data_IF_274483351122
#
_entry.id   IF_274483351122
#
_cell.length_a   1.000
_cell.length_b   1.000
_cell.length_c   1.000
_cell.angle_alpha   90.00
_cell.angle_beta   90.00
_cell.angle_gamma   90.00
#
_symmetry.space_group_name_H-M   'P 1'
#
loop_
_entity.id
_entity.type
_entity.pdbx_description
1 polymer ?
#
# COMPACT_ATOMS: atom_id res chain seq x y z
N UNK A 1 -12.06 10.87 14.52
CA UNK A 1 -12.12 11.74 12.77
C UNK A 1 -10.88 11.14 12.07
N UNK A 2 -11.08 10.50 10.34
CA UNK A 2 -12.68 10.19 10.39
C UNK A 2 -12.48 8.45 10.23
N UNK A 3 -13.59 8.02 9.98
CA UNK A 3 -13.71 6.58 9.99
C UNK A 3 -14.62 6.66 7.96
N UNK A 4 -13.55 5.59 7.69
CA UNK A 4 -13.85 5.22 6.75
C UNK A 4 -13.07 4.48 5.34
N UNK A 5 -13.65 3.36 5.54
CA UNK A 5 -12.88 1.40 4.99
C UNK A 5 -11.32 1.30 5.20
N UNK A 6 -10.97 1.32 6.41
CA UNK A 6 -10.00 0.04 6.65
C UNK A 6 -10.98 -1.20 6.76
N UNK A 7 -10.83 -1.67 5.85
CA UNK A 7 -11.20 -3.11 5.93
C UNK A 7 -10.48 -3.81 6.70
N UNK A 8 -10.71 -3.87 7.46
CA UNK A 8 -10.48 -5.64 8.74
C UNK A 8 -10.06 -6.31 7.99
N UNK A 9 -9.01 -7.25 7.09
CA UNK A 9 -8.89 -8.43 6.64
C UNK A 9 -8.76 -8.85 7.48
N UNK A 10 -10.43 -9.71 8.03
CA UNK A 10 -10.08 -10.82 8.92
C UNK A 10 -9.77 -12.35 7.77
N UNK A 11 -8.48 -12.18 8.02
CA UNK A 11 -7.93 -13.77 7.40
C UNK A 11 -7.96 -14.57 8.65
N UNK A 12 -8.95 -15.51 8.23
CA UNK A 12 -9.12 -16.97 8.99
C UNK A 12 -7.67 -17.45 8.71
N UNK A 13 -6.48 -17.02 9.58
CA UNK A 13 -5.13 -18.01 9.71
C UNK A 13 -5.24 -18.88 9.69
N UNK A 14 -5.61 -20.08 9.21
CA UNK A 14 -5.05 -21.64 9.55
C UNK A 14 -2.85 -21.56 9.74
N UNK A 15 -2.43 -21.12 11.34
CA UNK A 15 -1.09 -21.19 11.29
C UNK A 15 -0.26 -22.11 10.85
N UNK A 16 -0.34 -22.18 9.43
CA UNK A 16 0.71 -23.31 8.95
C UNK A 16 1.79 -22.85 7.95
N UNK A 17 2.65 -21.30 8.35
CA UNK A 17 3.79 -21.08 6.98
C UNK A 17 3.25 -19.41 7.49
N UNK A 18 3.52 -18.85 8.47
CA UNK A 18 3.06 -17.36 7.99
C UNK A 18 4.29 -16.67 7.58
N UNK A 19 4.49 -15.99 6.67
CA UNK A 19 5.44 -15.21 6.11
C UNK A 19 4.52 -13.20 6.17
N UNK A 20 5.17 -13.23 6.96
CA UNK A 20 4.55 -11.53 7.38
C UNK A 20 4.48 -10.79 6.46
N UNK A 21 3.92 -10.29 6.11
CA UNK A 21 3.72 -9.68 4.64
C UNK A 21 3.93 -8.04 4.95
N UNK A 22 4.90 -7.24 4.43
CA UNK A 22 4.72 -5.88 5.04
C UNK A 22 3.58 -4.92 3.76
N UNK A 23 3.23 -3.80 4.58
CA UNK A 23 2.25 -3.32 3.69
C UNK A 23 3.04 -1.83 3.75
N UNK A 24 2.78 -1.08 2.62
CA UNK A 24 3.11 0.44 2.45
C UNK A 24 1.82 1.09 1.62
N UNK A 25 1.93 2.52 2.65
CA UNK A 25 0.58 3.06 2.52
C UNK A 25 1.42 4.57 1.89
N UNK A 26 0.92 4.97 0.70
CA UNK A 26 1.23 6.37 0.76
C UNK A 26 0.16 7.38 1.04
N UNK A 27 0.15 8.42 1.67
CA UNK A 27 -0.99 9.38 2.19
C UNK A 27 -0.88 10.55 1.22
N UNK A 28 -1.89 10.96 -0.06
CA UNK A 28 -1.73 12.24 -0.84
C UNK A 28 -0.56 12.65 -1.70
N UNK A 29 0.29 11.67 -2.15
CA UNK A 29 1.76 11.41 -2.73
C UNK A 29 1.54 12.61 -4.00
N UNK A 30 2.17 13.53 -3.51
CA UNK A 30 2.39 14.85 -4.81
C UNK A 30 3.78 14.70 -5.71
N UNK A 31 4.74 13.78 -5.20
CA UNK A 31 6.03 13.75 -6.06
C UNK A 31 5.76 12.45 -6.81
N UNK A 32 5.63 13.16 -7.88
CA UNK A 32 5.40 11.19 -9.14
C UNK A 32 6.85 10.19 -8.65
N UNK A 33 8.02 11.03 -9.14
CA UNK A 33 9.23 10.38 -9.05
C UNK A 33 9.36 9.67 -7.60
N UNK A 34 9.19 10.17 -6.27
CA UNK A 34 8.77 9.55 -5.23
C UNK A 34 8.32 7.97 -5.13
N UNK A 35 7.15 8.82 -5.61
CA UNK A 35 6.24 6.74 -5.79
C UNK A 35 6.22 6.05 -6.68
N UNK A 36 7.28 6.54 -7.89
CA UNK A 36 7.31 5.64 -8.62
C UNK A 36 8.53 4.47 -8.15
N UNK A 37 9.26 5.44 -7.56
CA UNK A 37 10.65 4.38 -7.02
C UNK A 37 9.97 3.67 -5.84
N UNK A 38 9.36 4.17 -5.07
CA UNK A 38 8.86 3.14 -3.93
C UNK A 38 7.99 1.89 -4.52
N UNK A 39 6.93 2.27 -5.95
CA UNK A 39 6.28 1.40 -6.35
C UNK A 39 7.08 0.22 -7.32
N UNK A 40 8.44 0.65 -7.97
CA UNK A 40 9.21 -0.43 -8.15
C UNK A 40 9.43 -1.13 -7.27
N UNK A 41 10.18 -0.75 -6.07
CA UNK A 41 10.89 -1.10 -5.22
C UNK A 41 9.51 -2.22 -4.23
N UNK A 42 8.33 -1.89 -4.02
CA UNK A 42 6.86 -2.78 -4.03
C UNK A 42 6.72 -3.53 -5.04
N UNK A 43 7.08 -3.37 -5.80
CA UNK A 43 6.58 -4.41 -7.66
C UNK A 43 7.86 -5.47 -7.19
N UNK A 44 9.16 -5.14 -6.69
CA UNK A 44 10.07 -6.03 -6.44
C UNK A 44 10.47 -7.15 -5.29
N UNK A 45 9.64 -6.32 -4.32
CA UNK A 45 9.63 -7.10 -2.96
C UNK A 45 8.11 -7.94 -2.82
N UNK A 46 7.30 -7.87 -4.08
CA UNK A 46 6.08 -8.72 -3.30
C UNK A 46 5.05 -7.67 -2.75
N UNK A 47 5.40 -6.17 -1.95
CA UNK A 47 4.89 -5.55 -0.88
C UNK A 47 4.01 -5.04 -1.40
N UNK A 48 2.63 -4.94 -0.74
CA UNK A 48 1.28 -4.14 -1.61
C UNK A 48 1.77 -2.92 -1.16
N UNK A 49 1.17 -1.97 -1.95
CA UNK A 49 1.02 -0.57 -1.89
C UNK A 49 -0.16 -0.19 -2.29
N UNK A 50 -0.70 0.82 -1.55
CA UNK A 50 -1.53 1.73 -1.34
C UNK A 50 -1.41 2.88 -1.60
N UNK A 51 -2.11 3.93 -2.39
CA UNK A 51 -2.10 5.07 -2.19
C UNK A 51 -3.38 5.75 -1.69
N UNK A 52 -3.43 6.63 -0.74
CA UNK A 52 -4.30 7.56 -0.55
C UNK A 52 -4.44 8.33 -1.47
N UNK A 53 -5.48 9.21 -1.81
CA UNK A 53 -6.26 10.12 -2.46
C UNK A 53 -6.32 11.58 -2.02
N UNK A 54 -5.79 12.83 -2.39
CA UNK A 54 -5.67 13.07 -3.33
C UNK A 54 -4.43 12.81 -3.77
N UNK A 55 -4.32 12.29 -5.63
CA UNK A 55 -2.98 12.21 -5.43
C UNK A 55 -2.70 14.23 -5.98
N UNK A 56 -1.01 14.20 -5.99
CA UNK A 56 -0.88 15.18 -6.46
C UNK A 56 -0.64 15.33 -8.01
N UNK A 57 -0.47 14.03 -8.70
CA UNK A 57 0.26 13.94 -10.18
C UNK A 57 -0.52 12.28 -10.58
N UNK A 58 -1.08 12.54 -12.09
CA UNK A 58 -1.47 11.55 -13.06
C UNK A 58 -0.98 10.59 -13.27
N UNK A 59 -1.28 9.39 -12.65
CA UNK A 59 -0.88 7.68 -12.75
C UNK A 59 -1.05 7.82 -14.70
N UNK A 60 -0.15 7.91 -15.14
CA UNK A 60 -0.01 7.55 -17.04
C UNK A 60 0.44 6.36 -17.04
#
# INVERSE_FOLDING_TARGET
MQKSNCQKIETNINMRGMILMNHIVLFEPLIPANTGNIARTCAATNTPLHLIEPLGFSLM
#
